data_IF_671248812306
#
_entry.id   IF_671248812306
#
_cell.length_a   1.000
_cell.length_b   1.000
_cell.length_c   1.000
_cell.angle_alpha   90.00
_cell.angle_beta   90.00
_cell.angle_gamma   90.00
#
_symmetry.space_group_name_H-M   'P 1'
#
loop_
_entity.id
_entity.type
_entity.pdbx_description
1 polymer ?
#
# COMPACT_ATOMS: atom_id res chain seq x y z
N UNK A 1 -15.38 -16.86 -3.38
CA UNK A 1 -15.66 -15.43 -4.16
C UNK A 1 -14.74 -15.14 -4.64
N UNK A 2 -14.67 -14.59 -5.77
CA UNK A 2 -13.63 -14.03 -6.82
C UNK A 2 -13.06 -13.44 -6.81
N UNK A 3 -11.67 -13.39 -6.39
CA UNK A 3 -11.06 -12.25 -6.46
C UNK A 3 -10.38 -11.27 -7.82
N UNK A 4 -10.57 -10.09 -7.62
CA UNK A 4 -10.11 -8.95 -8.72
C UNK A 4 -8.37 -9.19 -9.15
N UNK A 5 -8.82 -9.43 -10.81
CA UNK A 5 -7.61 -9.44 -11.61
C UNK A 5 -6.95 -7.96 -11.05
N UNK A 6 -5.46 -7.77 -11.71
CA UNK A 6 -4.73 -6.75 -12.05
C UNK A 6 -5.61 -5.79 -13.26
N UNK A 7 -6.04 -6.37 -13.83
CA UNK A 7 -6.67 -5.66 -15.12
C UNK A 7 -8.07 -5.00 -14.58
N UNK A 8 -9.05 -5.91 -13.94
CA UNK A 8 -10.28 -4.91 -13.44
C UNK A 8 -10.03 -3.99 -12.37
N UNK A 9 -9.02 -4.12 -11.73
CA UNK A 9 -8.47 -3.06 -10.59
C UNK A 9 -8.32 -1.99 -11.21
N UNK A 10 -7.51 -1.82 -12.15
CA UNK A 10 -6.54 -0.57 -13.30
C UNK A 10 -8.00 -0.40 -13.49
N UNK A 11 -9.06 -1.30 -14.24
CA UNK A 11 -10.34 -0.66 -14.69
C UNK A 11 -11.16 0.26 -13.57
N UNK A 12 -11.25 0.06 -12.80
CA UNK A 12 -11.92 0.26 -11.68
C UNK A 12 -11.22 2.22 -11.22
N UNK A 13 -9.93 1.68 -11.40
CA UNK A 13 -9.36 3.00 -11.01
C UNK A 13 -9.55 3.87 -11.98
N UNK A 14 -9.42 3.52 -12.97
CA UNK A 14 -9.80 4.29 -14.38
C UNK A 14 -11.16 4.99 -13.99
N UNK A 15 -11.75 4.54 -13.94
CA UNK A 15 -13.40 4.71 -14.02
C UNK A 15 -13.72 5.94 -12.61
N UNK A 16 -13.47 5.28 -11.14
CA UNK A 16 -13.84 5.76 -10.35
C UNK A 16 -12.68 7.71 -10.00
N UNK A 17 -11.16 7.08 -10.63
CA UNK A 17 -10.02 8.16 -10.07
C UNK A 17 -9.41 8.50 -11.30
N UNK A 18 -10.10 8.57 -12.34
CA UNK A 18 -9.35 8.61 -14.23
C UNK A 18 -8.14 8.48 -13.92
N UNK A 19 -7.35 7.55 -12.99
CA UNK A 19 -5.92 7.21 -12.95
C UNK A 19 -5.71 6.39 -13.90
N UNK A 20 -4.40 6.62 -15.14
CA UNK A 20 -3.63 6.39 -15.89
C UNK A 20 -3.00 5.05 -15.83
N UNK A 21 -2.85 3.84 -16.16
CA UNK A 21 -1.96 2.40 -15.65
C UNK A 21 -0.85 3.28 -16.39
N UNK A 22 0.79 3.46 -15.55
CA UNK A 22 1.82 3.59 -15.62
C UNK A 22 2.56 2.41 -16.94
N UNK A 23 3.23 2.83 -17.77
CA UNK A 23 3.47 1.74 -18.77
C UNK A 23 4.37 0.50 -18.09
N UNK A 24 5.25 1.03 -16.77
CA UNK A 24 5.96 -0.38 -16.07
C UNK A 24 5.49 -0.18 -14.70
N UNK A 25 3.94 -0.53 -14.36
CA UNK A 25 3.09 -0.87 -13.41
C UNK A 25 3.65 -2.14 -12.98
N UNK A 26 3.86 -2.01 -11.67
CA UNK A 26 4.02 -3.46 -11.12
C UNK A 26 2.96 -4.19 -10.97
N UNK A 27 2.87 -5.75 -10.60
CA UNK A 27 1.95 -6.25 -10.47
C UNK A 27 1.21 -5.93 -8.62
N UNK A 28 -0.03 -6.27 -8.60
CA UNK A 28 -1.03 -5.41 -7.36
C UNK A 28 -0.83 -6.65 -6.67
N UNK A 29 -0.07 -6.54 -5.46
CA UNK A 29 -0.10 -7.79 -4.45
C UNK A 29 -0.97 -7.48 -3.49
N UNK A 30 -1.69 -5.74 -3.11
CA UNK A 30 -2.48 -5.55 -2.08
C UNK A 30 -2.88 -4.31 -2.46
N UNK A 31 -4.16 -4.03 -1.91
CA UNK A 31 -4.50 -2.67 -1.70
C UNK A 31 -5.18 -1.98 -0.16
N UNK A 32 -4.88 -0.85 -0.34
CA UNK A 32 -4.79 -0.31 0.83
C UNK A 32 -5.22 1.01 1.06
N UNK A 33 -6.09 1.23 2.36
CA UNK A 33 -6.51 2.56 2.56
C UNK A 33 -4.91 3.68 3.14
N UNK A 34 -4.29 4.45 2.87
CA UNK A 34 -3.35 5.20 3.62
C UNK A 34 -3.49 6.53 3.91
N UNK A 35 -2.95 7.31 4.93
CA UNK A 35 -3.26 8.16 5.83
C UNK A 35 -1.69 8.68 5.84
N UNK A 36 -1.25 9.53 5.28
CA UNK A 36 0.53 10.25 6.25
C UNK A 36 -0.21 11.63 6.84
N UNK A 37 0.99 10.89 7.92
CA UNK A 37 0.98 11.42 9.13
C UNK A 37 1.17 13.32 8.30
N UNK A 38 0.45 14.42 9.11
CA UNK A 38 1.14 15.70 8.98
C UNK A 38 2.83 15.86 9.40
N UNK A 39 3.20 16.93 8.90
CA UNK A 39 4.59 16.97 9.67
C UNK A 39 4.58 17.42 10.91
N UNK A 40 3.81 18.17 11.51
CA UNK A 40 3.84 18.49 12.65
C UNK A 40 3.60 17.25 14.16
N UNK A 41 3.29 16.70 12.95
CA UNK A 41 3.27 15.48 13.78
C UNK A 41 4.11 13.88 13.86
N UNK A 42 5.25 14.65 13.14
CA UNK A 42 6.68 14.27 13.07
C UNK A 42 6.57 13.27 11.32
N UNK A 43 5.83 13.49 10.59
CA UNK A 43 5.56 13.27 9.28
C UNK A 43 6.46 13.84 8.54
N UNK A 44 6.16 12.84 7.19
CA UNK A 44 7.40 14.04 6.58
C UNK A 44 7.13 15.26 5.92
N UNK A 45 8.44 16.56 5.61
CA UNK A 45 8.41 17.38 4.99
C UNK A 45 7.53 17.40 3.27
N UNK A 46 7.51 16.55 2.87
CA UNK A 46 7.16 17.22 1.31
C UNK A 46 6.07 15.58 0.86
N UNK A 47 5.58 16.05 -0.09
CA UNK A 47 4.65 15.03 -0.88
C UNK A 47 5.33 13.91 -0.91
N UNK A 48 4.47 12.55 -1.66
CA UNK A 48 4.96 11.31 -2.34
C UNK A 48 4.14 11.53 -3.86
N UNK A 49 4.80 10.64 -4.83
CA UNK A 49 4.13 10.33 -6.11
C UNK A 49 4.37 8.86 -6.05
N UNK A 50 3.86 8.50 -7.46
CA UNK A 50 3.78 7.15 -7.79
C UNK A 50 5.30 6.46 -7.67
N UNK A 51 5.55 5.10 -7.37
CA UNK A 51 7.06 4.65 -6.71
C UNK A 51 7.42 4.80 -6.11
N UNK A 52 6.44 5.47 -5.12
CA UNK A 52 7.26 5.81 -3.55
C UNK A 52 7.50 4.47 -2.61
N UNK A 53 8.83 4.04 -2.25
CA UNK A 53 9.01 3.22 -1.44
C UNK A 53 9.66 3.13 -0.37
N UNK A 54 8.81 3.92 0.70
CA UNK A 54 8.56 3.93 2.03
C UNK A 54 8.93 2.54 2.63
N UNK A 55 9.17 2.37 3.60
CA UNK A 55 9.18 0.44 4.28
C UNK A 55 8.00 0.28 4.84
N UNK A 56 7.31 -0.74 4.48
CA UNK A 56 6.33 -1.43 4.85
C UNK A 56 6.48 -2.25 6.19
N UNK A 57 5.64 -1.67 7.48
CA UNK A 57 6.23 -2.30 8.81
C UNK A 57 4.60 -2.84 9.19
N UNK A 58 4.72 -4.10 9.81
CA UNK A 58 3.43 -4.44 10.80
C UNK A 58 3.62 -3.92 12.10
N UNK A 59 2.21 -3.49 12.62
CA UNK A 59 2.71 -3.50 14.27
C UNK A 59 2.73 -4.29 14.88
N UNK A 60 3.66 -4.23 15.70
CA UNK A 60 4.34 -5.34 16.58
C UNK A 60 5.72 -6.22 16.14
N UNK A 61 5.72 -5.88 15.21
CA UNK A 61 7.10 -6.33 14.27
C UNK A 61 8.05 -5.46 13.61
N UNK A 62 9.11 -5.90 13.90
CA UNK A 62 10.09 -5.57 14.23
C UNK A 62 10.71 -5.70 12.11
N UNK A 63 10.21 -6.13 11.85
CA UNK A 63 10.79 -6.46 10.37
C UNK A 63 10.40 -5.33 9.39
N UNK A 64 11.37 -4.74 8.89
CA UNK A 64 10.87 -3.64 7.51
C UNK A 64 10.85 -4.14 6.34
N UNK A 65 9.80 -4.12 5.66
CA UNK A 65 9.94 -4.64 4.12
C UNK A 65 9.77 -4.11 3.10
N UNK A 66 10.26 -4.72 2.29
CA UNK A 66 10.11 -3.65 0.91
C UNK A 66 8.70 -3.26 0.62
N UNK A 67 8.42 -2.29 -0.35
CA UNK A 67 7.06 -1.90 -0.65
C UNK A 67 7.16 -0.62 -1.86
N UNK A 68 6.79 -1.02 -2.66
CA UNK A 68 6.37 0.25 -4.10
C UNK A 68 4.82 0.13 -3.84
N UNK A 69 4.99 2.06 -3.94
CA UNK A 69 3.27 2.14 -3.70
C UNK A 69 2.98 3.17 -5.00
N UNK A 70 1.78 2.74 -5.47
CA UNK A 70 0.86 3.63 -6.79
C UNK A 70 -0.37 4.14 -5.94
N UNK A 71 -0.59 5.50 -6.17
CA UNK A 71 -1.43 6.14 -5.79
C UNK A 71 -2.76 6.25 -6.41
N UNK A 72 -3.92 6.16 -5.63
CA UNK A 72 -5.20 6.70 -6.20
C UNK A 72 -5.33 7.90 -6.70
N UNK A 73 -4.51 9.11 -5.83
CA UNK A 73 -4.55 10.54 -7.01
C UNK A 73 -3.53 10.69 -7.93
N UNK A 74 -3.91 11.68 -9.24
CA UNK A 74 -3.35 11.99 -9.99
C UNK A 74 -2.19 13.05 -9.36
N UNK A 75 -2.47 13.37 -8.24
CA UNK A 75 -1.57 14.54 -7.72
C UNK A 75 -0.71 14.20 -6.69
N UNK A 76 0.47 14.72 -6.46
CA UNK A 76 1.40 13.91 -5.57
C UNK A 76 0.46 14.42 -4.20
N UNK A 77 1.17 13.40 -3.11
CA UNK A 77 0.33 13.18 -2.29
C UNK A 77 0.68 14.01 -0.40
N UNK A 78 0.50 14.92 -0.24
CA UNK A 78 0.73 15.60 0.71
C UNK A 78 0.87 14.70 2.12
N UNK A 79 1.52 15.37 3.37
CA UNK A 79 1.37 15.07 4.24
C UNK A 79 0.31 15.21 4.96
N UNK A 80 -0.57 14.44 5.51
CA UNK A 80 -1.78 14.92 6.07
C UNK A 80 -2.93 14.43 5.10
N UNK A 81 -2.55 14.13 4.22
CA UNK A 81 -3.72 13.60 3.04
C UNK A 81 -4.19 11.89 3.48
N UNK A 82 -5.01 11.94 3.03
CA UNK A 82 -5.49 9.87 2.49
C UNK A 82 -5.63 10.01 1.43
N UNK A 83 -5.28 8.42 0.97
CA UNK A 83 -5.44 8.02 -0.37
C UNK A 83 -5.53 6.63 -0.45
N UNK A 84 -6.32 5.98 -1.38
CA UNK A 84 -5.96 4.52 -1.70
C UNK A 84 -5.01 4.42 -2.33
N UNK A 85 -4.23 3.11 -2.12
CA UNK A 85 -2.99 3.07 -2.75
C UNK A 85 -2.88 0.93 -3.06
N UNK A 86 -2.11 0.97 -4.54
CA UNK A 86 -1.84 -0.05 -5.01
C UNK A 86 -0.50 -0.90 -4.52
N UNK A 87 -0.03 -2.09 -3.81
CA UNK A 87 1.10 -2.01 -3.20
C UNK A 87 1.73 -2.89 -4.18
N UNK A 88 2.87 -3.12 -3.94
CA UNK A 88 3.93 -3.86 -4.81
C UNK A 88 4.43 -4.21 -3.92
N UNK A 89 4.69 -5.94 -3.22
CA UNK A 89 5.50 -5.86 -2.43
C UNK A 89 7.40 -6.58 -2.75
N UNK A 90 8.66 -6.45 -2.43
CA UNK A 90 9.44 -6.52 -2.93
C UNK A 90 9.57 -7.92 -2.80
N UNK A 91 9.25 -8.83 -1.34
CA UNK A 91 9.85 -9.79 -1.16
C UNK A 91 7.90 -10.54 -0.66
N UNK A 92 7.23 -11.00 -1.20
CA UNK A 92 6.33 -11.57 -0.82
C UNK A 92 5.88 -13.04 0.59
N UNK A 93 6.62 -13.51 0.25
CA UNK A 93 6.73 -14.76 0.77
C UNK A 93 7.06 -14.23 2.18
N UNK A 94 7.66 -12.98 2.46
CA UNK A 94 8.22 -12.63 3.72
C UNK A 94 6.66 -11.90 4.65
N UNK A 95 5.45 -11.79 3.91
CA UNK A 95 4.39 -11.80 4.47
C UNK A 95 3.26 -12.68 4.90
N UNK A 96 3.86 -13.92 4.60
CA UNK A 96 3.17 -15.16 4.41
C UNK A 96 2.12 -15.15 6.26
N UNK A 97 1.17 -15.02 6.15
CA UNK A 97 0.30 -14.60 7.38
C UNK A 97 0.15 -14.13 7.46
N UNK A 98 0.65 -13.03 7.56
CA UNK A 98 0.39 -11.26 8.36
C UNK A 98 0.03 -10.57 7.32
N UNK A 99 -0.33 -10.87 5.69
CA UNK A 99 -1.32 -9.93 4.77
C UNK A 99 -2.52 -10.57 4.65
N UNK A 100 -3.21 -9.41 5.20
CA UNK A 100 -4.71 -9.45 5.35
C UNK A 100 -5.68 -8.47 4.90
N UNK A 101 -6.76 -8.51 4.69
CA UNK A 101 -7.89 -7.41 4.54
C UNK A 101 -8.45 -7.16 6.65
N UNK A 102 -8.24 -5.89 6.42
CA UNK A 102 -8.51 -5.09 7.87
C UNK A 102 -7.11 -5.11 8.21
N UNK A 103 -5.88 -5.54 7.98
CA UNK A 103 -4.39 -5.55 8.62
C UNK A 103 -3.92 -4.21 8.85
N UNK A 104 -3.27 -3.41 9.87
CA UNK A 104 -2.98 -2.43 10.05
C UNK A 104 -1.75 -2.48 9.80
N UNK A 105 -1.03 -1.17 9.54
CA UNK A 105 0.42 -1.60 8.81
C UNK A 105 0.90 0.50 9.34
N UNK A 106 2.17 0.16 9.05
CA UNK A 106 2.75 1.70 9.04
C UNK A 106 3.78 1.50 7.57
N UNK A 107 4.06 2.79 7.41
CA UNK A 107 5.38 2.78 6.65
C UNK A 107 5.81 3.88 7.41
N UNK A 108 7.25 3.52 7.27
CA UNK A 108 8.33 4.44 7.99
C UNK A 108 9.46 4.97 6.84
N UNK A 109 10.32 6.00 7.06
CA UNK A 109 11.16 6.35 6.45
C UNK A 109 12.55 6.14 7.41
N UNK A 110 13.56 4.97 7.52
CA UNK A 110 14.13 4.49 9.05
C UNK A 110 13.39 4.18 10.23
N UNK A 111 13.38 5.38 11.11
CA UNK A 111 12.54 4.70 12.62
C UNK A 111 11.55 5.59 12.21
N UNK A 112 11.12 7.03 11.30
CA UNK A 112 10.07 7.52 11.56
C UNK A 112 8.92 7.11 11.16
N UNK A 113 8.20 7.09 11.62
CA UNK A 113 6.62 6.79 10.95
C UNK A 113 6.16 7.52 9.98
N UNK A 114 5.88 7.73 8.87
CA UNK A 114 5.13 8.66 8.44
C UNK A 114 3.99 8.42 7.46
N UNK A 115 3.19 7.64 7.37
CA UNK A 115 2.10 6.44 6.82
C UNK A 115 1.36 5.83 8.06
N UNK A 116 -0.21 5.66 7.94
CA UNK A 116 -0.41 4.29 8.83
C UNK A 116 -1.31 4.19 7.29
N UNK A 117 -1.61 2.88 7.31
CA UNK A 117 -2.85 1.93 6.61
C UNK A 117 -3.22 0.92 6.89
N UNK A 118 -4.46 0.44 6.26
CA UNK A 118 -5.34 -0.51 6.31
C UNK A 118 -5.56 -1.21 5.12
N UNK A 119 -5.24 -2.83 5.34
CA UNK A 119 -5.02 -3.60 4.16
C UNK A 119 -6.79 -3.68 3.80
N UNK A 120 -7.04 -3.71 2.40
CA UNK A 120 -8.77 -3.44 1.96
C UNK A 120 -8.73 -4.75 1.25
N UNK A 121 -7.81 -5.39 0.43
CA UNK A 121 -7.73 -6.12 -0.62
C UNK A 121 -6.22 -6.86 -1.18
N UNK A 122 -6.54 -8.27 -1.07
CA UNK A 122 -4.61 -9.20 -1.11
C UNK A 122 -4.91 -10.17 -2.37
N UNK A 123 -4.41 -10.17 -3.33
CA UNK A 123 -3.89 -11.38 -4.49
C UNK A 123 -3.59 -12.23 -3.55
N UNK A 124 -3.04 -12.59 -2.93
CA UNK A 124 -3.38 -14.02 -2.05
C UNK A 124 -4.17 -14.38 -1.20
N UNK A 125 -5.16 -15.31 -1.92
CA UNK A 125 -5.82 -15.96 -0.84
C UNK A 125 -5.42 -16.74 -0.28
N UNK A 126 -4.06 -17.61 -0.12
CA UNK A 126 -3.64 -18.70 0.52
C UNK A 126 -2.75 -18.24 2.11
N UNK A 127 -2.86 -16.36 1.83
CA UNK A 127 -2.18 -16.03 3.12
C UNK A 127 -3.27 -16.53 4.40
N UNK A 128 -4.29 -16.10 3.66
CA UNK A 128 -5.23 -16.36 5.09
C UNK A 128 -5.71 -17.83 5.21
N UNK A 129 -5.66 -18.54 4.31
CA UNK A 129 -6.04 -20.24 3.96
C UNK A 129 -4.82 -20.89 5.12
N UNK A 130 -3.50 -20.19 4.76
CA UNK A 130 -2.01 -20.98 5.03
C UNK A 130 -2.51 -20.90 6.86
N UNK A 131 -3.35 -20.45 7.57
CA UNK A 131 -3.12 -20.48 8.92
C UNK A 131 -4.66 -21.25 9.53
N UNK A 132 -4.72 -22.06 9.00
CA UNK A 132 -5.84 -23.23 8.98
C UNK A 132 -5.22 -24.19 9.32
#
# INVERSE_FOLDING_TARGET
MRIETDEEIWQRWRNEFHKKRPPQARPIHAIADITFLRTEEGGRTGPVIDGYRGQFHYEGNDSHLGAEYTFASNDPVQPGESTEALIWLLTPEAHTGHLYPGRDFEIREGRQVVARGRITWVSFESEKDSRL
#
